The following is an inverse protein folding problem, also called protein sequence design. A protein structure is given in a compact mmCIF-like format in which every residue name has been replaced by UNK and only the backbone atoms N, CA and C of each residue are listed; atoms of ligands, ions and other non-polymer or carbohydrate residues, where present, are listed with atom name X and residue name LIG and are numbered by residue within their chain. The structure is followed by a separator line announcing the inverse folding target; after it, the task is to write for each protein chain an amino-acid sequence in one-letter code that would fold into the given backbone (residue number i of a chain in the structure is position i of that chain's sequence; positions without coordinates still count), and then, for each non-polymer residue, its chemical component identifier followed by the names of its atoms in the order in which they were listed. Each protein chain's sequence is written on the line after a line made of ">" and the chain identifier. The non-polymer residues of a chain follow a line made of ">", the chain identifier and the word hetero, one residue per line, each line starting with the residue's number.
data_IF_613256751066
#
_entry.id   IF_613256751066
#
_cell.length_a   1.000
_cell.length_b   1.000
_cell.length_c   1.000
_cell.angle_alpha   90.00
_cell.angle_beta   90.00
_cell.angle_gamma   90.00
#
_symmetry.space_group_name_H-M   'P 1'
#
loop_
_entity.id
_entity.type
_entity.pdbx_description
1 polymer ?
#
# COMPACT_ATOMS: atom_id res chain seq x y z
N UNK A 1 -49.53 17.71 -7.22
CA UNK A 1 -47.64 17.35 -6.87
C UNK A 1 -47.51 17.58 -5.63
N UNK A 2 -46.37 16.88 -5.41
CA UNK A 2 -46.37 15.47 -4.29
C UNK A 2 -45.52 16.31 -3.86
N UNK A 3 -44.96 15.85 -2.19
CA UNK A 3 -44.25 16.41 -1.24
C UNK A 3 -42.69 16.28 -1.99
N UNK A 4 -41.99 17.79 -1.70
CA UNK A 4 -41.15 18.39 -2.36
C UNK A 4 -39.93 17.07 -2.28
N UNK A 5 -39.69 16.25 -1.31
CA UNK A 5 -38.63 15.19 -0.74
C UNK A 5 -38.90 13.96 -1.64
N UNK A 6 -40.14 14.05 -1.95
CA UNK A 6 -40.02 12.92 -2.73
C UNK A 6 -39.96 13.35 -4.65
N UNK A 7 -40.57 14.24 -4.67
CA UNK A 7 -40.52 14.90 -6.52
C UNK A 7 -38.63 14.89 -6.60
N UNK A 8 -37.71 15.42 -5.86
CA UNK A 8 -36.45 15.63 -5.65
C UNK A 8 -35.85 14.21 -6.00
N UNK A 9 -36.45 13.30 -5.23
CA UNK A 9 -36.09 11.69 -5.40
C UNK A 9 -36.31 11.31 -6.26
N UNK A 10 -37.64 11.58 -7.58
CA UNK A 10 -38.12 10.69 -8.60
C UNK A 10 -37.15 11.61 -9.34
N UNK A 11 -36.92 12.91 -9.52
CA UNK A 11 -36.31 13.55 -10.16
C UNK A 11 -34.52 13.39 -10.00
N UNK A 12 -33.77 13.01 -8.91
CA UNK A 12 -32.74 12.35 -9.10
C UNK A 12 -32.57 10.61 -9.37
N UNK A 13 -33.54 9.98 -8.77
CA UNK A 13 -33.50 8.88 -9.75
C UNK A 13 -33.55 8.54 -11.44
N UNK A 14 -34.44 9.93 -12.05
CA UNK A 14 -34.97 9.57 -13.51
C UNK A 14 -33.27 9.89 -14.02
N UNK A 15 -32.59 10.62 -13.63
CA UNK A 15 -31.56 11.51 -14.50
C UNK A 15 -30.67 10.92 -15.30
N UNK A 16 -30.27 9.77 -15.03
CA UNK A 16 -29.54 8.98 -15.91
C UNK A 16 -30.61 8.20 -17.30
N UNK A 17 -32.60 8.21 -17.48
CA UNK A 17 -32.80 7.75 -17.79
C UNK A 17 -33.24 6.50 -18.06
N UNK A 18 -32.91 5.96 -17.38
CA UNK A 18 -32.91 3.93 -17.15
C UNK A 18 -33.27 3.80 -15.40
N UNK A 19 -34.19 3.85 -14.95
CA UNK A 19 -34.33 3.14 -13.62
C UNK A 19 -34.38 1.33 -13.33
N UNK A 20 -33.34 0.94 -12.22
CA UNK A 20 -33.17 0.47 -11.78
C UNK A 20 -34.11 -0.26 -10.37
N UNK A 21 -34.22 -1.61 -10.59
CA UNK A 21 -35.27 -2.78 -9.53
C UNK A 21 -35.24 -2.17 -7.74
N UNK A 22 -33.74 -1.25 -7.68
CA UNK A 22 -33.32 -1.10 -6.65
C UNK A 22 -34.18 0.65 -6.28
N UNK A 23 -33.71 1.34 -7.27
CA UNK A 23 -34.26 2.71 -7.33
C UNK A 23 -35.51 3.10 -7.03
N UNK A 24 -36.55 1.84 -7.76
CA UNK A 24 -37.88 2.18 -8.07
C UNK A 24 -38.15 1.35 -6.53
N UNK A 25 -37.66 0.41 -5.73
CA UNK A 25 -37.92 0.23 -4.44
C UNK A 25 -37.95 1.09 -3.43
N UNK A 26 -36.90 2.25 -3.65
CA UNK A 26 -36.01 3.41 -2.89
C UNK A 26 -37.78 4.51 -3.20
N UNK A 27 -37.66 4.86 -3.91
CA UNK A 27 -39.21 5.86 -4.27
C UNK A 27 -40.51 5.00 -3.88
N UNK A 28 -40.99 4.28 -3.87
CA UNK A 28 -42.06 3.31 -3.43
C UNK A 28 -42.03 3.36 -1.63
N UNK A 29 -40.97 2.88 -1.28
CA UNK A 29 -41.19 3.22 -0.03
C UNK A 29 -41.10 4.29 0.57
N UNK A 30 -40.45 5.18 0.14
CA UNK A 30 -40.74 6.73 0.51
C UNK A 30 -42.17 7.31 0.12
N UNK A 31 -42.57 7.15 -1.23
CA UNK A 31 -44.20 7.07 -0.72
C UNK A 31 -45.08 6.69 0.08
N UNK A 32 -44.74 5.25 0.49
CA UNK A 32 -45.51 4.99 1.45
C UNK A 32 -45.61 5.73 2.56
N UNK A 33 -44.12 5.83 3.09
CA UNK A 33 -44.32 6.64 3.97
C UNK A 33 -44.95 7.80 4.26
N UNK A 34 -45.26 8.71 3.27
CA UNK A 34 -46.19 9.88 2.87
C UNK A 34 -47.34 9.42 2.89
N UNK A 35 -48.04 7.90 2.71
CA UNK A 35 -49.37 7.43 2.84
C UNK A 35 -49.86 7.88 1.03
N UNK A 36 -48.92 7.85 0.23
CA UNK A 36 -49.57 7.67 -1.26
C UNK A 36 -49.01 6.16 -1.66
N UNK A 37 -50.66 5.96 -2.67
CA UNK A 37 -50.83 4.67 -3.11
C UNK A 37 -49.60 4.37 -3.99
N UNK A 38 -49.24 3.15 -4.09
CA UNK A 38 -47.95 2.20 -5.08
C UNK A 38 -48.52 2.08 -6.27
N UNK A 39 -49.91 2.08 -6.54
CA UNK A 39 -49.95 2.13 -8.39
C UNK A 39 -49.65 3.60 -8.59
N UNK A 40 -50.44 4.58 -7.91
CA UNK A 40 -50.66 5.88 -8.31
C UNK A 40 -49.13 6.13 -8.56
N UNK A 41 -47.88 6.16 -7.29
CA UNK A 41 -46.61 6.59 -7.67
C UNK A 41 -45.71 5.64 -8.83
N UNK A 42 -45.84 4.50 -9.25
CA UNK A 42 -45.59 3.72 -10.04
C UNK A 42 -45.82 4.73 -11.96
N UNK A 43 -47.50 4.96 -11.75
CA UNK A 43 -47.82 5.38 -13.25
C UNK A 43 -47.23 6.62 -13.13
N UNK A 44 -46.87 7.52 -12.25
CA UNK A 44 -46.13 8.80 -11.99
C UNK A 44 -44.97 8.94 -12.85
N UNK A 45 -44.33 8.22 -11.88
CA UNK A 45 -42.62 7.67 -12.21
C UNK A 45 -42.40 7.75 -13.71
N UNK A 46 -43.51 6.39 -14.33
CA UNK A 46 -43.13 5.85 -15.64
C UNK A 46 -43.44 7.43 -16.45
N UNK A 47 -44.58 8.29 -16.35
CA UNK A 47 -44.96 9.13 -17.25
C UNK A 47 -43.66 10.78 -16.93
N UNK A 48 -43.35 10.65 -16.02
CA UNK A 48 -41.95 11.52 -15.84
C UNK A 48 -40.20 10.95 -16.46
N UNK A 49 -40.09 9.51 -16.59
CA UNK A 49 -39.47 8.83 -17.25
C UNK A 49 -39.81 8.90 -18.92
N UNK A 50 -41.45 8.75 -18.91
CA UNK A 50 -41.02 8.67 -20.61
C UNK A 50 -41.62 10.33 -21.24
N UNK A 51 -41.77 11.05 -20.51
CA UNK A 51 -41.56 12.34 -20.70
C UNK A 51 -39.95 12.87 -20.95
N UNK A 52 -39.19 12.69 -20.10
CA UNK A 52 -37.59 12.12 -20.22
C UNK A 52 -37.16 12.20 -21.14
N UNK A 53 -37.14 10.77 -21.80
CA UNK A 53 -37.48 10.22 -22.78
C UNK A 53 -37.74 10.79 -23.96
N UNK A 54 -38.86 11.74 -24.15
CA UNK A 54 -38.77 12.39 -25.44
C UNK A 54 -38.53 13.88 -25.32
N UNK A 55 -37.67 14.08 -24.28
CA UNK A 55 -37.15 15.62 -24.14
C UNK A 55 -36.06 15.15 -25.35
N UNK A 56 -35.44 14.14 -24.88
CA UNK A 56 -33.95 13.42 -25.78
C UNK A 56 -34.05 12.91 -26.89
N UNK A 57 -35.12 12.95 -27.65
CA UNK A 57 -35.61 12.72 -29.00
C UNK A 57 -35.92 13.85 -29.70
N UNK A 58 -34.97 14.21 -30.81
CA UNK A 58 -35.60 15.38 -31.23
C UNK A 58 -36.93 15.20 -31.75
N UNK A 59 -38.24 16.40 -31.54
CA UNK A 59 -39.14 16.18 -32.41
C UNK A 59 -39.44 16.13 -33.66
N UNK A 60 -39.53 15.40 -34.17
CA UNK A 60 -39.66 14.75 -35.79
C UNK A 60 -40.59 15.78 -36.01
N UNK A 61 -40.41 16.75 -36.90
CA UNK A 61 -40.94 17.90 -37.35
C UNK A 61 -41.68 17.16 -38.95
N UNK A 62 -43.19 17.01 -38.53
CA UNK A 62 -43.91 16.29 -39.23
C UNK A 62 -44.03 17.94 -40.76
N UNK A 63 -43.45 17.88 -41.65
CA UNK A 63 -43.76 18.45 -42.52
C UNK A 63 -43.13 17.48 -44.14
N UNK A 64 -43.87 16.84 -44.03
CA UNK A 64 -43.52 16.00 -45.79
C UNK A 64 -43.43 17.21 -46.85
N UNK A 65 -42.25 17.66 -47.22
CA UNK A 65 -41.57 18.09 -48.47
C UNK A 65 -40.81 16.75 -48.87
N UNK A 66 -41.98 16.70 -49.93
CA UNK A 66 -41.78 15.54 -50.75
C UNK A 66 -40.32 15.95 -51.76
N UNK A 67 -39.03 15.62 -51.56
CA UNK A 67 -38.05 16.03 -51.78
C UNK A 67 -37.73 16.02 -53.50
N UNK A 68 -37.91 16.61 -54.49
CA UNK A 68 -37.68 16.40 -56.24
C UNK A 68 -36.23 16.62 -56.55
N UNK A 69 -35.93 15.76 -57.57
CA UNK A 69 -34.63 15.72 -58.13
C UNK A 69 -34.36 17.23 -58.94
N UNK A 70 -33.37 17.78 -58.41
CA UNK A 70 -32.95 19.39 -59.27
C UNK A 70 -32.79 18.95 -60.53
N UNK A 71 -32.58 17.79 -61.44
CA UNK A 71 -31.77 17.40 -62.79
C UNK A 71 -33.62 17.10 -63.40
N UNK A 72 -34.41 16.27 -63.15
CA UNK A 72 -35.46 15.52 -63.48
C UNK A 72 -37.06 15.75 -63.01
N UNK A 73 -36.85 16.45 -61.78
CA UNK A 73 -37.65 16.62 -61.31
C UNK A 73 -38.80 14.73 -60.52
N UNK A 74 -38.03 14.31 -60.59
CA UNK A 74 -38.71 13.01 -60.04
C UNK A 74 -38.54 13.00 -58.55
N UNK A 75 -39.74 12.35 -57.61
CA UNK A 75 -39.14 12.25 -56.57
C UNK A 75 -38.33 11.67 -56.11
N UNK A 76 -37.54 11.93 -54.80
CA UNK A 76 -36.34 11.23 -54.34
C UNK A 76 -36.46 10.91 -52.92
N UNK A 77 -36.62 9.37 -53.10
CA UNK A 77 -36.53 8.69 -50.98
C UNK A 77 -35.20 9.71 -50.65
N UNK A 78 -35.94 9.50 -49.29
CA UNK A 78 -35.01 10.44 -47.97
C UNK A 78 -33.83 9.87 -48.18
N UNK A 79 -32.73 10.65 -48.92
CA UNK A 79 -31.42 9.71 -47.90
C UNK A 79 -30.55 9.14 -49.24
N UNK A 80 -31.24 8.75 -50.54
CA UNK A 80 -30.78 8.55 -51.91
C UNK A 80 -29.21 9.43 -52.65
N UNK A 81 -28.57 9.02 -52.55
CA UNK A 81 -26.92 9.53 -53.57
C UNK A 81 -27.29 9.47 -54.52
N UNK A 82 -27.92 8.81 -55.52
CA UNK A 82 -28.25 9.43 -56.90
C UNK A 82 -29.56 8.98 -56.49
N UNK A 83 -29.67 9.88 -57.86
CA UNK A 83 -31.67 9.58 -58.49
C UNK A 83 -31.51 8.09 -59.66
N UNK A 84 -32.59 7.80 -59.09
CA UNK A 84 -32.64 6.36 -59.58
C UNK A 84 -33.12 6.43 -61.21
N UNK A 85 -33.92 7.12 -61.35
CA UNK A 85 -34.38 7.88 -62.71
C UNK A 85 -33.32 8.19 -63.72
N UNK A 86 -32.72 9.16 -63.00
CA UNK A 86 -31.34 10.29 -64.14
C UNK A 86 -29.67 10.23 -63.71
N UNK A 87 -29.79 9.20 -63.28
CA UNK A 87 -28.28 9.11 -62.16
C UNK A 87 -27.93 10.14 -62.00
N UNK A 88 -28.27 11.10 -61.66
CA UNK A 88 -27.34 12.54 -60.85
C UNK A 88 -27.22 12.59 -59.64
N UNK A 89 -25.92 12.20 -58.96
CA UNK A 89 -25.63 12.31 -57.97
C UNK A 89 -25.74 13.55 -57.49
N UNK A 90 -25.82 13.48 -56.38
CA UNK A 90 -26.63 14.65 -55.41
C UNK A 90 -24.99 14.81 -54.51
N UNK A 91 -24.38 16.02 -55.02
CA UNK A 91 -23.27 16.49 -54.47
C UNK A 91 -23.43 18.05 -54.42
N UNK A 92 -23.36 18.27 -52.85
CA UNK A 92 -23.58 19.32 -52.08
C UNK A 92 -24.55 19.62 -51.06
N UNK A 93 -24.87 18.71 -49.95
CA UNK A 93 -24.68 19.51 -49.03
C UNK A 93 -23.53 19.78 -48.63
N UNK A 94 -23.31 21.43 -48.02
CA UNK A 94 -21.85 21.48 -47.47
C UNK A 94 -20.83 20.93 -46.36
N UNK A 95 -20.17 20.19 -47.40
CA UNK A 95 -18.73 19.14 -46.76
C UNK A 95 -17.73 19.88 -46.39
N UNK A 96 -18.39 20.37 -44.62
CA UNK A 96 -17.39 20.34 -43.13
C UNK A 96 -16.80 18.88 -43.37
N UNK A 97 -15.59 18.75 -43.67
CA UNK A 97 -15.25 17.56 -43.87
C UNK A 97 -15.47 16.46 -42.31
N UNK A 98 -16.18 15.54 -42.22
CA UNK A 98 -16.40 15.44 -40.88
C UNK A 98 -15.29 15.31 -39.42
N UNK A 99 -14.08 15.24 -40.28
CA UNK A 99 -12.63 15.27 -39.51
C UNK A 99 -12.71 16.68 -38.48
N UNK A 100 -12.97 18.23 -39.42
CA UNK A 100 -13.22 19.34 -39.67
C UNK A 100 -14.22 19.85 -38.04
N UNK A 101 -15.21 19.17 -38.51
CA UNK A 101 -16.82 19.08 -37.50
C UNK A 101 -16.14 18.70 -35.86
N UNK A 102 -15.71 17.37 -35.78
CA UNK A 102 -15.49 16.71 -35.09
C UNK A 102 -14.27 18.14 -34.26
N UNK A 103 -13.27 18.57 -35.14
CA UNK A 103 -11.78 19.28 -34.53
C UNK A 103 -12.72 20.60 -33.84
N UNK A 104 -13.44 21.46 -34.20
CA UNK A 104 -14.13 22.45 -33.82
C UNK A 104 -15.07 21.81 -32.85
N UNK A 105 -16.13 21.22 -32.56
CA UNK A 105 -16.37 20.29 -31.76
C UNK A 105 -15.74 20.41 -30.59
N UNK A 106 -14.37 19.88 -30.81
CA UNK A 106 -13.48 19.66 -29.92
C UNK A 106 -13.04 21.23 -29.06
N UNK A 107 -12.49 21.89 -30.03
CA UNK A 107 -11.90 23.14 -29.90
C UNK A 107 -13.11 24.27 -28.77
N UNK A 108 -14.41 23.87 -29.03
CA UNK A 108 -15.05 24.85 -28.31
C UNK A 108 -15.55 24.21 -26.94
N UNK A 109 -14.67 23.45 -26.30
CA UNK A 109 -14.69 23.24 -24.79
C UNK A 109 -13.71 23.96 -24.20
N UNK A 110 -14.66 24.68 -23.32
CA UNK A 110 -13.69 25.20 -21.99
C UNK A 110 -14.40 24.93 -20.69
N UNK A 111 -12.98 24.62 -19.90
CA UNK A 111 -13.19 24.33 -18.58
C UNK A 111 -11.92 23.94 -18.04
N UNK A 112 -11.50 23.21 -17.10
CA UNK A 112 -10.67 22.44 -16.18
C UNK A 112 -9.63 21.60 -16.99
N UNK A 113 -8.04 21.18 -17.30
CA UNK A 113 -7.73 19.90 -17.64
C UNK A 113 -8.96 18.70 -17.28
N UNK A 114 -9.08 18.50 -16.25
CA UNK A 114 -10.03 16.73 -16.05
C UNK A 114 -11.20 16.87 -16.93
N UNK A 115 -12.11 18.05 -16.50
CA UNK A 115 -13.25 18.18 -17.04
C UNK A 115 -13.92 18.25 -18.44
N UNK A 116 -12.13 19.01 -19.45
CA UNK A 116 -12.61 19.10 -20.37
C UNK A 116 -11.81 17.80 -21.07
N UNK A 117 -10.98 16.64 -20.58
CA UNK A 117 -10.90 15.74 -20.97
C UNK A 117 -11.97 14.27 -20.91
N UNK A 118 -12.89 14.33 -20.19
CA UNK A 118 -14.28 13.78 -20.39
C UNK A 118 -15.14 14.38 -20.68
N UNK A 119 -15.13 15.73 -21.18
CA UNK A 119 -16.10 16.45 -22.03
C UNK A 119 -15.71 15.83 -23.69
N UNK A 120 -14.71 16.09 -23.83
CA UNK A 120 -13.67 15.41 -25.19
C UNK A 120 -13.90 13.97 -25.97
N UNK A 121 -13.88 13.49 -24.23
CA UNK A 121 -13.33 12.19 -24.75
C UNK A 121 -15.21 11.44 -25.43
N UNK A 122 -16.13 11.98 -24.73
CA UNK A 122 -17.24 11.66 -24.64
C UNK A 122 -18.03 12.11 -26.04
N UNK A 123 -17.17 13.27 -26.63
CA UNK A 123 -17.59 14.39 -27.80
C UNK A 123 -17.05 12.91 -28.83
N UNK A 124 -15.72 12.59 -28.78
CA UNK A 124 -15.58 12.09 -29.66
C UNK A 124 -16.25 10.15 -29.78
N UNK A 125 -16.22 9.60 -28.77
CA UNK A 125 -16.91 8.56 -28.90
C UNK A 125 -18.26 8.47 -29.28
N UNK A 126 -19.17 9.85 -29.11
CA UNK A 126 -20.28 9.79 -29.67
C UNK A 126 -20.57 10.87 -31.35
N UNK A 127 -19.14 11.03 -31.47
CA UNK A 127 -19.48 11.61 -32.58
C UNK A 127 -19.92 11.02 -33.98
N UNK A 128 -20.81 11.31 -35.04
CA UNK A 128 -21.22 10.27 -36.03
C UNK A 128 -20.38 9.69 -36.78
N UNK A 129 -20.46 8.85 -37.29
CA UNK A 129 -19.24 8.27 -38.31
C UNK A 129 -19.78 8.51 -39.70
N UNK A 130 -19.06 9.14 -40.55
CA UNK A 130 -19.39 9.45 -41.79
C UNK A 130 -19.87 8.24 -42.85
N UNK A 131 -20.85 8.55 -43.84
CA UNK A 131 -21.67 7.15 -44.80
C UNK A 131 -21.14 7.14 -46.02
N UNK A 132 -20.89 8.64 -46.54
CA UNK A 132 -19.53 8.60 -47.65
C UNK A 132 -18.56 7.74 -47.64
N UNK A 133 -18.00 7.46 -49.08
CA UNK A 133 -16.79 6.26 -49.21
C UNK A 133 -15.35 7.37 -49.13
N UNK A 134 -15.61 8.63 -49.50
CA UNK A 134 -14.52 9.48 -49.37
C UNK A 134 -14.56 10.52 -47.72
N UNK A 135 -15.71 10.63 -47.03
CA UNK A 135 -15.36 11.44 -46.28
C UNK A 135 -14.93 10.09 -44.58
N UNK A 136 -15.58 8.76 -45.13
CA UNK A 136 -15.23 8.01 -44.19
C UNK A 136 -13.50 7.46 -44.10
N UNK A 137 -12.73 7.77 -45.45
CA UNK A 137 -11.48 7.59 -45.66
C UNK A 137 -10.71 8.82 -45.08
N UNK A 138 -10.82 10.03 -45.50
CA UNK A 138 -10.39 11.25 -44.69
C UNK A 138 -10.46 10.97 -43.04
N UNK A 139 -11.71 10.91 -42.44
CA UNK A 139 -12.23 10.77 -41.23
C UNK A 139 -11.31 9.57 -40.49
N UNK A 140 -10.85 8.45 -41.07
CA UNK A 140 -9.65 7.48 -40.75
C UNK A 140 -8.29 7.75 -40.58
N UNK A 141 -8.30 8.72 -42.00
CA UNK A 141 -7.01 8.75 -41.95
C UNK A 141 -6.16 9.72 -40.56
N UNK A 142 -7.33 10.93 -40.42
CA UNK A 142 -7.30 12.11 -39.04
C UNK A 142 -7.13 11.43 -37.83
N UNK A 143 -8.30 10.08 -37.87
CA UNK A 143 -7.72 9.70 -36.27
C UNK A 143 -6.96 8.66 -36.11
N UNK A 144 -6.50 7.92 -36.89
CA UNK A 144 -5.07 7.03 -36.79
C UNK A 144 -4.15 7.32 -35.88
N UNK A 145 -3.75 8.51 -36.53
CA UNK A 145 -2.07 9.06 -35.67
C UNK A 145 -2.23 9.16 -33.96
N UNK A 146 -3.97 10.16 -34.11
CA UNK A 146 -4.26 10.28 -32.68
C UNK A 146 -4.89 8.56 -31.89
N UNK A 147 -5.09 7.60 -32.86
CA UNK A 147 -5.78 6.52 -32.02
C UNK A 147 -4.85 5.58 -31.76
N UNK A 148 -3.97 5.80 -32.47
CA UNK A 148 -2.33 5.06 -32.15
C UNK A 148 -1.37 5.38 -31.39
N UNK A 149 -1.44 7.32 -31.26
CA UNK A 149 -0.49 7.43 -30.21
C UNK A 149 -0.50 6.76 -28.86
N UNK A 150 -1.37 6.50 -28.02
CA UNK A 150 -1.63 5.60 -26.70
C UNK A 150 -1.42 4.29 -26.15
N UNK A 151 -0.75 3.44 -27.51
CA UNK A 151 -1.07 2.01 -27.67
C UNK A 151 -0.06 1.51 -26.90
N UNK A 152 0.78 0.90 -25.92
CA UNK A 152 -0.47 -0.25 -25.45
C UNK A 152 -1.22 0.37 -24.37
N UNK A 153 -0.65 1.34 -23.69
CA UNK A 153 -1.55 2.21 -22.52
C UNK A 153 -1.37 3.29 -22.72
N UNK A 154 -3.73 3.02 -23.05
CA UNK A 154 -4.19 4.08 -23.54
C UNK A 154 -4.10 5.69 -22.13
N UNK A 155 -2.95 6.35 -22.24
CA UNK A 155 -2.97 7.03 -20.71
C UNK A 155 -3.81 7.99 -20.35
N UNK A 156 -4.72 8.24 -21.07
CA UNK A 156 -6.10 9.21 -20.79
C UNK A 156 -7.00 8.80 -21.02
N UNK A 157 -8.25 9.11 -21.04
CA UNK A 157 -9.98 8.78 -21.52
C UNK A 157 -9.92 9.17 -23.11
N UNK A 158 -9.05 10.19 -23.14
CA UNK A 158 -9.30 10.70 -24.73
C UNK A 158 -8.98 9.81 -25.67
N UNK A 159 -7.28 8.85 -25.27
CA UNK A 159 -7.11 8.24 -26.05
C UNK A 159 -7.75 6.91 -26.15
N UNK A 160 -8.21 6.69 -25.21
CA UNK A 160 -9.25 5.65 -25.39
C UNK A 160 -10.36 5.63 -26.77
N UNK A 161 -10.89 7.01 -26.47
CA UNK A 161 -12.10 7.57 -27.27
C UNK A 161 -11.76 7.41 -28.37
N UNK A 162 -10.68 8.36 -28.86
CA UNK A 162 -10.12 8.02 -30.11
C UNK A 162 -9.63 6.53 -30.63
N UNK A 163 -9.50 5.75 -29.97
CA UNK A 163 -9.01 4.20 -30.38
C UNK A 163 -10.74 3.52 -30.63
N UNK A 164 -11.36 3.78 -29.97
CA UNK A 164 -12.68 2.80 -29.99
C UNK A 164 -13.47 3.63 -31.17
N UNK A 165 -13.41 5.08 -31.49
CA UNK A 165 -14.31 5.34 -32.72
C UNK A 165 -13.31 5.16 -33.74
N UNK A 166 -11.95 4.88 -33.86
CA UNK A 166 -11.19 4.73 -35.21
C UNK A 166 -11.55 3.12 -35.37
N UNK A 167 -11.52 2.40 -34.56
CA UNK A 167 -12.04 0.76 -34.80
C UNK A 167 -13.21 0.85 -35.19
N UNK A 168 -14.58 1.73 -35.03
CA UNK A 168 -15.64 2.08 -35.11
C UNK A 168 -16.15 2.63 -36.50
N UNK A 169 -14.89 3.26 -37.26
CA UNK A 169 -14.82 3.71 -38.65
C UNK A 169 -14.56 2.28 -39.30
N UNK A 170 -13.25 1.59 -38.94
CA UNK A 170 -13.09 0.71 -39.37
C UNK A 170 -13.80 -0.78 -39.63
N UNK A 171 -14.88 -0.87 -38.74
CA UNK A 171 -15.71 -1.59 -38.91
C UNK A 171 -16.96 -1.45 -39.66
N UNK A 172 -16.94 -0.31 -40.18
CA UNK A 172 -18.19 0.51 -41.00
C UNK A 172 -17.69 0.38 -42.30
N UNK A 173 -16.18 0.56 -42.52
CA UNK A 173 -15.44 0.44 -44.13
C UNK A 173 -15.67 -1.18 -44.06
N UNK A 174 -15.21 -2.05 -43.34
CA UNK A 174 -15.00 -3.20 -43.98
C UNK A 174 -16.30 -3.72 -44.43
N UNK A 175 -17.90 -3.29 -43.76
CA UNK A 175 -18.99 -3.31 -44.60
C UNK A 175 -19.67 -2.88 -45.19
N UNK A 176 -19.20 -1.37 -45.21
CA UNK A 176 -19.81 -0.66 -46.17
C UNK A 176 -18.73 -0.32 -47.56
N UNK A 177 -17.27 -0.75 -47.68
CA UNK A 177 -16.40 -0.80 -48.61
C UNK A 177 -15.64 -2.61 -48.57
N UNK A 178 -16.26 -3.46 -49.07
CA UNK A 178 -15.91 -4.32 -48.99
C UNK A 178 -15.25 -4.66 -50.34
N UNK A 179 -15.15 -3.91 -51.16
CA UNK A 179 -14.17 -4.57 -52.51
C UNK A 179 -12.77 -3.68 -52.48
N UNK A 180 -12.86 -2.72 -51.45
CA UNK A 180 -11.58 -1.68 -51.44
C UNK A 180 -10.50 -2.29 -50.44
N UNK A 181 -10.75 -3.30 -49.51
CA UNK A 181 -10.04 -3.79 -48.43
C UNK A 181 -9.56 -2.47 -47.42
N UNK A 182 -10.21 -1.23 -47.85
CA UNK A 182 -9.26 -0.62 -46.60
C UNK A 182 -9.48 -0.78 -44.99
N UNK A 183 -10.64 -1.19 -44.72
CA UNK A 183 -10.82 -2.18 -43.26
C UNK A 183 -9.71 -2.72 -42.75
N UNK A 184 -9.60 -3.89 -44.02
CA UNK A 184 -9.28 -5.23 -43.76
C UNK A 184 -6.97 -4.58 -43.62
N UNK A 185 -7.26 -3.72 -44.10
CA UNK A 185 -5.25 -2.51 -44.05
C UNK A 185 -5.46 -1.81 -43.10
N UNK A 186 -6.61 -1.21 -42.47
CA UNK A 186 -6.15 -0.62 -41.14
C UNK A 186 -6.20 -1.44 -39.62
N UNK A 187 -7.43 -2.58 -40.18
CA UNK A 187 -7.45 -3.73 -38.98
C UNK A 187 -5.85 -4.68 -38.91
N UNK A 188 -5.57 -5.05 -39.77
CA UNK A 188 -4.28 -5.64 -40.05
C UNK A 188 -3.03 -4.85 -39.33
N UNK A 189 -3.01 -3.70 -39.64
CA UNK A 189 -2.12 -2.38 -38.91
C UNK A 189 -2.19 -2.60 -37.75
N UNK A 190 -3.63 -2.34 -37.27
CA UNK A 190 -3.54 -2.60 -35.19
C UNK A 190 -3.46 -3.67 -34.83
N UNK A 191 -3.47 -4.83 -35.27
CA UNK A 191 -3.15 -6.23 -35.27
C UNK A 191 -1.50 -6.42 -34.54
N UNK A 192 -0.57 -5.45 -35.99
CA UNK A 192 0.79 -5.94 -35.93
C UNK A 192 1.69 -4.88 -34.69
N UNK A 193 0.44 -3.66 -34.68
CA UNK A 193 0.92 -2.97 -33.69
C UNK A 193 0.82 -3.58 -31.97
N UNK A 194 -0.06 -4.31 -31.58
CA UNK A 194 -0.51 -4.81 -30.47
C UNK A 194 0.83 -5.97 -30.61
N UNK A 195 1.15 -6.21 -31.60
CA UNK A 195 2.05 -7.57 -31.16
C UNK A 195 3.16 -7.40 -30.72
N UNK A 196 3.99 -6.49 -31.46
CA UNK A 196 5.43 -5.90 -30.97
C UNK A 196 4.87 -5.00 -29.67
N UNK A 197 4.29 -4.94 -28.79
CA UNK A 197 3.88 -4.14 -27.52
C UNK A 197 3.92 -5.45 -26.65
N UNK A 198 3.00 -6.59 -26.70
CA UNK A 198 2.82 -7.63 -26.31
C UNK A 198 4.59 -8.66 -26.17
N UNK A 199 4.86 -8.67 -26.97
CA UNK A 199 6.52 -9.45 -26.79
C UNK A 199 7.40 -8.40 -26.49
N UNK A 200 7.25 -6.60 -26.17
CA UNK A 200 8.21 -6.62 -25.71
C UNK A 200 7.97 -6.33 -24.19
N UNK A 201 6.69 -6.17 -23.23
CA UNK A 201 6.21 -6.56 -22.13
C UNK A 201 6.85 -7.58 -21.99
N UNK A 202 6.21 -8.65 -22.32
CA UNK A 202 6.59 -10.02 -21.87
C UNK A 202 8.23 -10.67 -21.80
N UNK A 203 8.92 -9.57 -22.38
CA UNK A 203 10.55 -9.53 -22.03
C UNK A 203 10.55 -8.99 -20.76
N UNK A 204 10.27 -7.79 -20.46
CA UNK A 204 10.55 -6.74 -19.70
C UNK A 204 9.89 -7.55 -18.39
N UNK A 205 8.74 -8.53 -18.32
CA UNK A 205 8.23 -9.14 -16.88
C UNK A 205 9.47 -9.96 -16.94
N UNK A 206 10.01 -10.78 -17.88
CA UNK A 206 10.60 -12.05 -17.58
C UNK A 206 12.56 -11.36 -17.26
N UNK A 207 12.63 -9.88 -17.78
CA UNK A 207 14.10 -9.23 -17.62
C UNK A 207 13.60 -9.17 -15.74
N UNK A 208 12.55 -8.91 -15.24
CA UNK A 208 12.39 -8.31 -14.17
C UNK A 208 12.03 -9.27 -12.99
N UNK A 209 11.88 -10.59 -13.43
CA UNK A 209 11.56 -11.88 -12.41
C UNK A 209 12.83 -12.26 -12.97
N UNK A 210 13.54 -12.34 -13.57
CA UNK A 210 15.22 -12.26 -13.43
C UNK A 210 16.15 -11.75 -12.37
N UNK A 211 15.89 -10.93 -12.41
CA UNK A 211 16.85 -9.64 -11.54
C UNK A 211 15.83 -9.77 -9.85
N UNK A 212 14.73 -10.23 -9.57
CA UNK A 212 14.39 -10.27 -8.40
C UNK A 212 14.49 -11.45 -8.00
N UNK A 213 14.26 -12.64 -8.84
CA UNK A 213 15.19 -13.92 -8.66
C UNK A 213 16.57 -14.09 -7.82
N UNK A 214 17.01 -13.24 -8.79
CA UNK A 214 18.67 -12.76 -8.46
C UNK A 214 18.92 -12.48 -7.18
N UNK A 215 17.76 -11.44 -6.66
CA UNK A 215 18.84 -10.80 -5.48
C UNK A 215 17.94 -11.41 -4.06
N UNK A 216 16.82 -12.52 -4.55
CA UNK A 216 16.26 -13.13 -3.38
C UNK A 216 17.11 -14.35 -3.46
N UNK A 217 17.95 -15.01 -4.48
CA UNK A 217 18.75 -15.81 -4.45
C UNK A 217 19.74 -15.18 -3.85
N UNK A 218 20.58 -14.26 -4.00
CA UNK A 218 21.76 -13.67 -3.02
C UNK A 218 21.91 -13.26 -1.98
N UNK A 219 20.42 -12.93 -1.29
CA UNK A 219 20.22 -12.83 -0.39
C UNK A 219 20.03 -13.59 0.74
N UNK A 220 19.78 -15.08 0.32
CA UNK A 220 19.23 -16.19 0.80
C UNK A 220 20.65 -16.94 0.90
N UNK A 221 21.74 -17.02 0.69
CA UNK A 221 22.86 -16.82 0.93
C UNK A 221 23.33 -16.26 1.64
N UNK A 222 23.41 -14.98 1.46
CA UNK A 222 24.25 -14.51 2.34
C UNK A 222 23.80 -14.51 3.72
N UNK A 223 22.00 -15.16 3.91
CA UNK A 223 21.42 -14.92 5.57
C UNK A 223 22.12 -16.67 6.00
N UNK A 224 22.04 -17.36 5.11
CA UNK A 224 22.93 -18.40 5.56
C UNK A 224 24.22 -18.51 6.06
N UNK A 225 25.02 -18.17 5.37
CA UNK A 225 26.55 -17.47 5.63
C UNK A 225 26.59 -16.78 7.31
N UNK A 226 25.37 -16.18 7.34
CA UNK A 226 25.39 -14.86 9.07
C UNK A 226 24.77 -16.40 9.81
N UNK A 227 23.71 -17.07 9.69
CA UNK A 227 23.60 -17.97 10.27
C UNK A 227 24.17 -19.16 10.69
N UNK A 228 25.18 -19.63 9.99
CA UNK A 228 26.27 -20.10 10.12
C UNK A 228 27.05 -19.74 11.23
N UNK A 229 27.88 -18.73 10.87
CA UNK A 229 28.60 -17.71 11.98
C UNK A 229 28.19 -17.22 12.94
N UNK A 230 26.64 -17.14 13.26
CA UNK A 230 26.06 -17.17 14.61
C UNK A 230 26.24 -18.51 15.41
N UNK A 231 25.42 -19.32 14.92
CA UNK A 231 25.92 -20.72 15.91
C UNK A 231 26.93 -20.97 15.43
N UNK A 232 28.13 -20.67 14.98
CA UNK A 232 29.66 -20.86 15.52
C UNK A 232 30.17 -20.66 16.80
N UNK A 233 29.45 -19.05 17.14
CA UNK A 233 29.92 -18.14 17.94
C UNK A 233 29.23 -18.34 19.35
N UNK A 234 27.73 -18.82 19.18
CA UNK A 234 26.80 -19.49 20.06
C UNK A 234 27.43 -21.00 20.70
N UNK A 235 28.13 -21.69 19.76
CA UNK A 235 28.73 -22.85 20.26
C UNK A 235 29.89 -22.67 21.12
N UNK A 236 30.91 -21.62 20.56
CA UNK A 236 31.81 -21.34 21.40
C UNK A 236 31.79 -20.58 22.34
N UNK A 237 30.63 -19.87 22.42
CA UNK A 237 30.06 -18.88 23.70
C UNK A 237 29.88 -20.40 24.48
N UNK A 238 29.20 -21.33 24.73
CA UNK A 238 28.48 -21.81 25.53
C UNK A 238 30.09 -22.60 26.63
N UNK A 239 31.19 -22.84 25.29
CA UNK A 239 31.92 -24.16 25.74
C UNK A 239 32.79 -22.90 26.98
N UNK A 240 32.96 -21.68 26.32
CA UNK A 240 33.37 -20.66 27.58
C UNK A 240 32.36 -20.32 28.59
N UNK A 241 31.49 -19.94 28.52
CA UNK A 241 31.08 -20.12 29.86
C UNK A 241 30.99 -21.12 30.74
N UNK A 242 30.65 -22.44 30.03
CA UNK A 242 30.98 -23.71 31.36
C UNK A 242 32.45 -23.77 31.41
N UNK A 243 33.22 -23.38 30.94
CA UNK A 243 34.61 -23.63 31.65
C UNK A 243 34.79 -22.18 32.38
N UNK A 244 34.26 -21.06 32.35
CA UNK A 244 34.14 -20.33 33.25
C UNK A 244 33.32 -20.27 34.27
N UNK A 245 32.04 -20.63 34.26
CA UNK A 245 31.55 -21.26 35.60
C UNK A 245 31.68 -22.53 36.44
N UNK A 246 33.19 -22.94 35.98
CA UNK A 246 34.37 -24.12 36.74
C UNK A 246 34.81 -22.97 37.40
N UNK A 247 35.88 -22.64 36.90
CA UNK A 247 36.05 -21.53 37.39
C UNK A 247 36.26 -20.23 38.62
N UNK A 248 34.61 -19.88 38.47
CA UNK A 248 33.85 -19.03 39.10
C UNK A 248 33.63 -20.06 40.57
N UNK A 249 33.24 -21.32 40.13
CA UNK A 249 33.11 -21.79 41.31
C UNK A 249 34.04 -22.39 42.45
N UNK A 250 35.15 -22.39 41.71
CA UNK A 250 36.39 -23.35 42.28
C UNK A 250 37.30 -21.62 42.98
N UNK A 251 37.27 -20.72 43.02
CA UNK A 251 37.72 -19.34 42.77
C UNK A 251 36.56 -19.12 44.24
N UNK A 252 35.16 -19.49 44.06
CA UNK A 252 34.39 -19.04 45.04
C UNK A 252 34.90 -19.79 46.47
N UNK A 253 34.96 -21.11 46.09
CA UNK A 253 35.53 -22.11 47.18
C UNK A 253 36.73 -22.37 47.77
N UNK A 254 37.39 -21.29 46.94
CA UNK A 254 39.09 -20.84 47.34
C UNK A 254 38.68 -20.00 48.82
N UNK A 255 38.01 -19.11 48.11
CA UNK A 255 37.58 -17.45 48.93
C UNK A 255 37.02 -17.93 50.08
N UNK A 256 35.93 -18.64 50.32
CA UNK A 256 34.98 -19.41 51.04
C UNK A 256 35.60 -20.17 52.07
N UNK A 257 36.73 -21.23 51.75
CA UNK A 257 37.74 -21.71 52.38
C UNK A 257 38.48 -20.85 53.94
N UNK A 258 38.90 -19.72 52.94
CA UNK A 258 39.63 -18.64 53.58
C UNK A 258 38.42 -17.96 54.74
N UNK A 259 37.19 -17.42 54.25
CA UNK A 259 36.48 -17.24 55.18
C UNK A 259 36.17 -18.11 56.01
N UNK A 260 36.15 -19.48 56.70
CA UNK A 260 35.51 -20.49 57.40
C UNK A 260 37.03 -21.09 57.89
N UNK A 261 38.09 -20.26 57.71
CA UNK A 261 39.46 -20.47 58.19
C UNK A 261 39.78 -19.32 59.59
N UNK A 262 38.77 -18.26 59.23
CA UNK A 262 38.56 -17.32 60.35
C UNK A 262 37.90 -17.67 61.66
N UNK A 263 38.73 -17.55 62.73
CA UNK A 263 37.78 -18.42 63.83
C UNK A 263 36.73 -17.47 64.15
N UNK A 264 35.60 -17.85 65.24
CA UNK A 264 34.68 -17.55 65.57
C UNK A 264 35.05 -15.91 66.19
N UNK A 265 34.43 -14.88 66.31
CA UNK A 265 34.67 -13.91 66.92
C UNK A 265 34.29 -13.31 67.92
N UNK A 266 35.42 -13.35 68.80
CA UNK A 266 35.00 -13.15 70.60
C UNK A 266 35.66 -11.43 70.62
N UNK A 267 35.22 -10.79 72.12
CA UNK A 267 36.05 -9.58 72.30
C UNK A 267 37.51 -9.87 72.58
N UNK A 268 37.90 -11.26 73.02
CA UNK A 268 39.27 -11.25 73.00
C UNK A 268 40.32 -11.29 71.49
N UNK A 269 39.65 -11.74 70.27
CA UNK A 269 40.20 -12.19 68.99
C UNK A 269 39.70 -11.10 68.02
N UNK A 270 38.89 -10.31 68.37
CA UNK A 270 38.19 -9.50 67.32
C UNK A 270 39.53 -8.73 66.28
N UNK A 271 40.44 -7.72 66.51
CA UNK A 271 41.52 -7.77 65.76
C UNK A 271 41.87 -8.34 64.60
N UNK A 272 42.13 -9.77 65.35
CA UNK A 272 43.14 -10.80 64.52
C UNK A 272 41.98 -11.64 63.03
N UNK A 273 40.49 -11.45 63.49
CA UNK A 273 39.79 -11.67 62.59
C UNK A 273 39.52 -10.57 61.73
N UNK A 274 39.34 -9.58 62.41
CA UNK A 274 39.65 -8.39 61.32
C UNK A 274 40.41 -8.74 60.34
N UNK A 275 41.86 -8.85 60.58
CA UNK A 275 42.88 -8.51 60.06
C UNK A 275 42.59 -9.84 58.87
N UNK A 276 42.16 -11.27 59.35
CA UNK A 276 41.86 -11.97 58.09
C UNK A 276 41.18 -12.08 57.30
N UNK A 277 39.83 -11.04 58.02
CA UNK A 277 38.63 -11.27 57.00
C UNK A 277 38.83 -9.96 56.01
N UNK A 278 39.91 -8.72 56.27
CA UNK A 278 40.75 -7.72 55.21
C UNK A 278 40.75 -7.82 54.20
N UNK A 279 41.90 -9.32 54.42
CA UNK A 279 42.70 -10.11 53.34
C UNK A 279 41.97 -10.80 52.20
N UNK A 280 40.51 -11.25 52.80
CA UNK A 280 39.62 -12.03 51.56
C UNK A 280 38.57 -11.13 50.35
N UNK A 281 39.37 -11.00 49.41
CA UNK A 281 38.69 -9.56 48.56
C UNK A 281 37.57 -10.88 47.48
N UNK A 282 37.32 -10.23 46.81
CA UNK A 282 36.45 -11.33 45.50
C UNK A 282 37.28 -9.78 44.02
N UNK A 283 38.41 -10.40 43.48
CA UNK A 283 39.47 -9.49 42.62
C UNK A 283 38.82 -9.76 40.98
N UNK A 284 38.63 -10.98 40.94
CA UNK A 284 38.71 -11.36 39.11
C UNK A 284 37.25 -11.10 38.65
N UNK A 285 37.12 -11.14 37.71
CA UNK A 285 36.33 -11.20 36.73
C UNK A 285 35.85 -11.89 35.38
N UNK A 286 34.52 -11.89 35.02
CA UNK A 286 34.65 -13.19 33.82
C UNK A 286 33.97 -12.46 32.96
N UNK A 287 34.42 -11.71 31.97
CA UNK A 287 33.83 -10.75 31.23
C UNK A 287 34.69 -10.96 30.05
N UNK A 288 34.02 -11.56 28.61
CA UNK A 288 34.75 -11.11 27.61
C UNK A 288 34.01 -10.53 26.71
N UNK A 289 35.09 -9.62 26.03
CA UNK A 289 34.00 -8.37 25.16
C UNK A 289 33.13 -9.29 23.78
N UNK A 290 34.02 -10.67 23.33
CA UNK A 290 33.38 -11.47 22.41
C UNK A 290 32.24 -11.48 22.34
N UNK A 291 31.38 -12.08 23.41
CA UNK A 291 30.50 -12.52 24.23
C UNK A 291 29.64 -11.91 25.01
N UNK A 292 29.55 -10.28 24.89
CA UNK A 292 28.94 -9.06 25.92
C UNK A 292 28.03 -9.04 25.51
N UNK A 293 27.32 -9.30 23.85
CA UNK A 293 25.99 -9.35 23.34
C UNK A 293 24.85 -10.81 24.06
N UNK A 294 25.87 -12.02 24.17
CA UNK A 294 25.02 -13.32 24.10
C UNK A 294 24.96 -12.84 25.77
N UNK A 295 26.02 -12.64 27.01
CA UNK A 295 25.97 -12.03 28.26
C UNK A 295 24.38 -11.72 28.51
N UNK A 296 24.36 -10.47 27.89
CA UNK A 296 23.33 -9.30 28.13
C UNK A 296 22.02 -10.13 27.63
N UNK A 297 22.00 -10.76 26.71
CA UNK A 297 20.68 -11.41 26.77
C UNK A 297 20.40 -12.79 27.60
N UNK A 298 21.07 -13.03 28.28
CA UNK A 298 21.03 -14.04 29.44
C UNK A 298 20.51 -13.28 30.68
N UNK A 299 20.70 -11.81 30.52
CA UNK A 299 20.55 -10.86 31.81
C UNK A 299 22.03 -10.89 32.43
N UNK A 300 23.39 -11.63 32.17
CA UNK A 300 24.46 -11.11 32.66
C UNK A 300 24.35 -9.72 31.91
N UNK A 301 24.12 -8.53 32.64
CA UNK A 301 24.98 -7.27 31.70
C UNK A 301 26.33 -6.83 32.47
N UNK A 302 26.53 -5.81 33.30
CA UNK A 302 27.78 -5.52 33.21
C UNK A 302 28.42 -5.89 34.43
N UNK A 303 27.65 -7.13 35.47
CA UNK A 303 27.68 -7.80 36.39
C UNK A 303 28.91 -8.75 35.96
N UNK A 304 29.24 -8.91 34.62
CA UNK A 304 29.87 -10.88 34.26
C UNK A 304 29.02 -11.71 34.61
N UNK A 305 30.18 -13.06 34.44
CA UNK A 305 29.64 -13.98 34.04
C UNK A 305 29.47 -14.68 36.00
N UNK A 306 29.96 -14.03 36.72
CA UNK A 306 30.39 -14.11 38.12
C UNK A 306 29.45 -13.74 39.24
N UNK A 307 28.47 -12.90 38.33
CA UNK A 307 27.55 -12.06 39.59
C UNK A 307 26.65 -12.97 40.66
N UNK A 308 26.41 -13.78 40.40
CA UNK A 308 25.48 -15.17 41.18
C UNK A 308 26.57 -15.32 42.82
N UNK A 309 27.80 -16.08 41.92
CA UNK A 309 28.94 -16.26 42.76
C UNK A 309 29.64 -15.41 43.78
N UNK A 310 29.56 -13.97 42.64
CA UNK A 310 29.89 -12.68 44.11
C UNK A 310 29.10 -12.36 44.74
N UNK A 311 27.84 -12.13 44.20
CA UNK A 311 26.68 -12.11 45.54
C UNK A 311 26.41 -13.41 47.00
N UNK A 312 26.74 -14.49 46.64
CA UNK A 312 26.28 -15.17 47.44
C UNK A 312 27.79 -15.44 48.24
N UNK A 313 29.20 -15.25 47.98
CA UNK A 313 30.30 -14.77 48.68
C UNK A 313 29.76 -13.42 49.52
N UNK A 314 29.98 -12.57 48.98
CA UNK A 314 29.41 -11.39 49.45
C UNK A 314 28.74 -11.09 51.06
N UNK A 315 27.41 -12.05 50.41
CA UNK A 315 26.62 -12.06 51.85
C UNK A 315 27.20 -12.70 52.62
N UNK A 316 28.18 -14.34 52.76
CA UNK A 316 28.75 -15.07 53.20
C UNK A 316 29.73 -13.74 54.09
N UNK A 317 30.61 -13.03 53.44
CA UNK A 317 31.68 -12.42 54.06
C UNK A 317 31.04 -11.63 55.20
N UNK A 318 30.43 -10.41 54.41
CA UNK A 318 29.22 -9.21 55.13
C UNK A 318 28.44 -10.16 56.68
N UNK A 319 28.37 -11.45 56.51
CA UNK A 319 28.07 -12.25 57.89
C UNK A 319 28.64 -11.99 58.94
N UNK A 320 30.23 -12.60 58.40
CA UNK A 320 31.34 -12.45 59.29
C UNK A 320 31.51 -11.05 59.54
N UNK A 321 31.75 -9.82 59.22
CA UNK A 321 32.13 -8.54 59.27
C UNK A 321 30.93 -8.20 59.93
N UNK A 322 29.87 -8.85 60.35
CA UNK A 322 28.67 -8.26 61.46
C UNK A 322 29.27 -9.18 62.32
N UNK A 323 29.71 -10.04 62.41
CA UNK A 323 30.00 -10.90 64.19
C UNK A 323 31.29 -10.11 64.10
N UNK A 324 32.00 -9.78 63.70
CA UNK A 324 33.80 -8.89 64.16
C UNK A 324 32.92 -7.56 64.74
N UNK A 325 32.00 -7.21 64.00
CA UNK A 325 31.48 -5.71 64.65
C UNK A 325 31.06 -6.00 65.94
N UNK A 326 30.28 -6.99 66.04
CA UNK A 326 29.81 -7.55 67.51
C UNK A 326 30.62 -7.70 68.66
N UNK A 327 31.59 -8.31 68.10
CA UNK A 327 32.93 -8.92 69.02
C UNK A 327 33.60 -7.41 69.51
N UNK A 328 34.00 -6.87 68.43
CA UNK A 328 34.66 -5.52 69.03
C UNK A 328 33.59 -4.31 69.60
N UNK A 329 32.76 -4.24 69.56
CA UNK A 329 31.96 -3.44 70.33
C UNK A 329 31.82 -4.45 71.71
N UNK A 330 31.74 -5.48 71.79
CA UNK A 330 31.81 -6.11 73.35
C UNK A 330 33.06 -5.86 73.71
N UNK A 331 34.12 -5.97 73.11
CA UNK A 331 35.39 -5.65 73.66
C UNK A 331 35.34 -4.08 74.23
N UNK A 332 34.91 -3.53 73.56
CA UNK A 332 34.49 -1.71 74.02
C UNK A 332 33.51 -1.92 75.12
N UNK A 333 32.97 -2.36 75.49
CA UNK A 333 31.79 -2.31 76.28
C UNK A 333 33.08 -3.06 77.74
N UNK A 334 33.66 -4.08 77.64
CA UNK A 334 34.56 -4.59 78.82
C UNK A 334 35.64 -3.74 79.18
N UNK A 335 35.70 -2.91 78.34
CA UNK A 335 37.10 -1.60 78.87
C UNK A 335 36.20 -0.44 79.37
N UNK A 336 34.68 -0.59 79.47
CA UNK A 336 34.05 0.46 80.65
C UNK A 336 33.03 1.63 79.60
N UNK A 337 33.22 1.22 78.26
CA UNK A 337 32.45 2.75 76.96
C UNK A 337 30.95 1.72 77.10
N UNK A 338 30.18 2.91 77.29
CA UNK A 338 28.83 2.71 77.22
C UNK A 338 28.60 2.17 76.12
N UNK A 339 27.33 1.51 75.50
CA UNK A 339 26.95 0.81 74.57
C UNK A 339 26.20 1.70 73.95
N UNK A 340 26.01 3.10 73.79
CA UNK A 340 25.71 3.85 72.93
C UNK A 340 27.13 4.30 71.84
N UNK A 341 28.13 4.88 73.41
CA UNK A 341 29.41 5.30 72.48
C UNK A 341 30.51 3.59 71.79
N UNK A 342 30.20 2.79 72.33
CA UNK A 342 30.68 1.71 71.48
C UNK A 342 30.11 1.01 70.07
N UNK A 343 29.26 1.38 69.95
CA UNK A 343 28.40 1.94 68.95
C UNK A 343 28.97 2.42 67.72
N UNK A 344 28.60 3.48 68.10
CA UNK A 344 29.44 5.03 67.75
C UNK A 344 30.57 4.88 67.21
N UNK A 345 31.94 4.69 67.74
CA UNK A 345 32.65 4.00 67.56
C UNK A 345 33.13 2.95 66.62
N UNK A 346 32.80 1.76 66.56
CA UNK A 346 32.38 0.99 65.81
C UNK A 346 32.26 1.25 64.21
N UNK A 347 30.91 1.64 64.55
CA UNK A 347 30.06 2.78 63.23
C UNK A 347 31.35 3.18 62.38
N UNK A 348 32.10 4.62 63.06
CA UNK A 348 33.23 5.10 62.78
C UNK A 348 33.90 4.71 61.95
N UNK A 349 35.03 3.36 62.93
CA UNK A 349 36.20 2.96 62.50
C UNK A 349 35.81 1.69 61.31
N UNK A 350 34.31 1.40 61.46
CA UNK A 350 34.25 -0.08 59.84
C UNK A 350 33.78 0.97 59.03
N UNK A 351 32.95 2.05 58.78
CA UNK A 351 32.43 2.66 57.86
C UNK A 351 33.73 3.51 56.99
N UNK A 352 34.53 3.76 57.66
CA UNK A 352 35.69 4.12 56.48
C UNK A 352 36.37 3.27 55.77
N UNK A 353 36.77 1.78 56.57
CA UNK A 353 36.86 0.49 55.74
C UNK A 353 35.82 0.02 54.66
N UNK A 354 34.84 0.43 54.70
CA UNK A 354 34.25 -0.17 53.41
C UNK A 354 33.77 0.86 52.09
N UNK A 355 34.47 1.89 52.32
CA UNK A 355 34.32 3.24 51.04
C UNK A 355 36.33 3.07 51.05
N UNK A 356 37.12 2.45 51.22
CA UNK A 356 38.48 2.80 50.53
C UNK A 356 38.67 1.59 49.53
#
# INVERSE_FOLDING_TARGET
>A
MYDQSLEQLIDAVIADGVITDQERRVVLKKAASLGIDQDEIEVYLEGRLDALKKSYMPKSGKHGVVKTCPNCGATVESGAAKCKECGFAFTGIEANSSAKLLDERLRAIRGTEDEDNEKRANIISSFPIPTTREDLIEFMAALEPKALSGIPFKKNKIDKAYYEKYVECINKAELALPDEKVGQIHSSRLKGYNRKYHVLYTVVILAIILIVGGVIYTSNEVMQAREEKAASLHAEYEEWKKESMVEIEEYAEQLNEQLDAIPTPTARNWETCGAMWNKVSWSKKWDNKKYRSLLKEEGYYDDGLDKDAFKAFARKKNSIGEQIKMAHQQALRNSGMSKTDAHNTTVNEFYDSEYR
#
